data_IF_994542394706
#
_entry.id   IF_994542394706
#
_cell.length_a   1.000
_cell.length_b   1.000
_cell.length_c   1.000
_cell.angle_alpha   90.00
_cell.angle_beta   90.00
_cell.angle_gamma   90.00
#
_symmetry.space_group_name_H-M   'P 1'
#
loop_
_entity.id
_entity.type
_entity.pdbx_description
1 polymer ?
#
# COMPACT_ATOMS: atom_id res chain seq x y z
N UNK A 1 6.22 9.47 14.92
CA UNK A 1 5.04 10.01 15.89
C UNK A 1 3.97 9.94 16.05
N UNK A 2 3.84 9.19 17.55
CA UNK A 2 2.57 8.35 17.79
C UNK A 2 1.40 9.75 17.81
N UNK A 3 0.32 9.49 17.28
CA UNK A 3 -0.73 10.44 17.29
C UNK A 3 -1.66 9.95 18.15
N UNK A 4 -1.69 10.33 19.35
CA UNK A 4 -2.26 10.39 20.32
C UNK A 4 -4.08 10.67 20.23
N UNK A 5 -4.71 9.54 19.51
CA UNK A 5 -6.07 9.85 19.02
C UNK A 5 -6.70 10.33 20.78
N UNK A 6 -6.06 10.07 21.82
CA UNK A 6 -6.92 10.90 22.87
C UNK A 6 -6.56 12.11 22.91
N UNK A 7 -6.45 12.87 21.76
CA UNK A 7 -6.21 14.55 22.10
C UNK A 7 -7.31 15.25 21.30
N UNK A 8 -7.70 14.39 20.37
CA UNK A 8 -8.55 14.99 19.34
C UNK A 8 -10.10 14.87 20.25
N UNK A 9 -10.39 13.58 20.32
CA UNK A 9 -11.36 13.12 21.09
C UNK A 9 -11.92 14.43 22.43
N UNK A 10 -10.82 14.70 23.19
CA UNK A 10 -10.86 15.15 24.31
C UNK A 10 -11.49 16.98 24.23
N UNK A 11 -11.31 17.47 23.04
CA UNK A 11 -12.08 18.46 22.85
C UNK A 11 -13.21 19.09 22.44
N UNK A 12 -14.08 18.12 22.05
CA UNK A 12 -14.87 18.15 20.61
C UNK A 12 -15.98 17.47 21.35
N UNK A 13 -16.84 16.91 22.42
CA UNK A 13 -17.69 16.31 23.17
C UNK A 13 -18.70 15.73 22.35
N UNK A 14 -18.68 15.25 21.07
CA UNK A 14 -19.90 15.26 19.84
C UNK A 14 -18.89 14.63 18.60
N UNK A 15 -18.20 14.42 18.61
CA UNK A 15 -17.34 14.26 17.39
C UNK A 15 -16.57 12.21 17.67
N UNK A 16 -17.30 11.43 16.77
CA UNK A 16 -17.03 10.02 16.51
C UNK A 16 -15.33 10.29 15.42
N UNK A 17 -14.68 9.46 15.75
CA UNK A 17 -13.79 9.01 15.07
C UNK A 17 -13.98 7.70 14.08
N UNK A 18 -13.76 7.93 12.69
CA UNK A 18 -14.19 6.49 11.84
C UNK A 18 -12.50 6.32 11.44
N UNK A 19 -12.20 4.78 11.41
CA UNK A 19 -11.07 4.56 10.49
C UNK A 19 -11.40 4.13 9.11
N UNK A 20 -11.15 4.24 8.23
CA UNK A 20 -11.86 3.57 6.67
C UNK A 20 -10.60 3.49 5.69
N UNK A 21 -11.02 1.68 5.39
CA UNK A 21 -9.97 1.22 4.65
C UNK A 21 -10.81 0.96 3.21
N UNK A 22 -9.99 1.00 2.32
CA UNK A 22 -10.62 0.75 0.85
C UNK A 22 -9.22 0.85 -0.16
N UNK A 23 -9.02 0.25 -1.01
CA UNK A 23 -8.20 0.45 -2.46
C UNK A 23 -9.78 1.23 -3.43
N UNK A 24 -9.22 1.53 -4.25
CA UNK A 24 -9.57 2.56 -5.55
C UNK A 24 -10.46 1.97 -6.66
N UNK A 25 -9.87 0.64 -6.68
CA UNK A 25 -10.39 -0.89 -7.35
C UNK A 25 -11.91 -1.35 -6.70
N UNK A 26 -12.16 -1.25 -5.04
CA UNK A 26 -13.40 -1.30 -4.98
C UNK A 26 -14.28 -0.11 -4.21
N UNK A 27 -14.18 1.08 -5.08
CA UNK A 27 -14.86 2.04 -4.73
C UNK A 27 -14.86 2.92 -3.43
N UNK A 28 -13.47 3.05 -3.40
CA UNK A 28 -13.49 4.15 -2.39
C UNK A 28 -13.00 3.27 -0.56
N UNK A 29 -13.98 2.78 0.10
CA UNK A 29 -13.80 2.17 1.38
C UNK A 29 -14.78 1.08 1.09
N UNK A 30 -14.03 -0.65 1.27
CA UNK A 30 -13.96 -1.39 2.05
C UNK A 30 -14.71 -2.23 3.18
N UNK A 31 -13.95 -1.46 3.97
CA UNK A 31 -14.00 -1.42 5.77
C UNK A 31 -14.00 -0.33 6.76
N UNK A 32 -14.39 -0.32 7.83
CA UNK A 32 -14.84 0.66 8.82
C UNK A 32 -14.61 0.52 10.15
N UNK A 33 -14.04 0.97 10.96
CA UNK A 33 -13.84 1.02 12.70
C UNK A 33 -14.38 2.45 13.19
N UNK A 34 -14.54 1.87 14.43
CA UNK A 34 -15.31 3.68 15.20
C UNK A 34 -14.40 3.55 16.10
N UNK A 35 -13.25 4.57 15.85
CA UNK A 35 -11.94 5.06 16.31
C UNK A 35 -12.30 4.75 18.52
N UNK A 36 -11.46 3.82 19.26
CA UNK A 36 -11.94 3.98 20.50
C UNK A 36 -10.28 4.85 20.72
N UNK A 37 -10.39 5.48 22.17
CA UNK A 37 -9.59 6.00 22.56
C UNK A 37 -8.22 4.82 23.45
N UNK A 38 -7.40 4.81 23.40
CA UNK A 38 -6.37 3.93 23.89
C UNK A 38 -6.21 2.41 23.57
N UNK A 39 -6.66 2.39 22.18
CA UNK A 39 -6.39 1.11 21.52
C UNK A 39 -5.28 0.68 20.94
N UNK A 40 -4.00 0.22 21.16
CA UNK A 40 -3.09 -0.06 20.61
C UNK A 40 -2.42 -0.40 19.54
N UNK A 41 -3.85 -1.00 18.62
CA UNK A 41 -3.57 -1.46 17.12
C UNK A 41 -4.83 -1.05 17.08
N UNK A 42 -4.66 -0.15 15.87
CA UNK A 42 -6.00 0.33 15.06
C UNK A 42 -6.21 -0.78 13.90
N UNK A 43 -7.45 -1.17 14.12
CA UNK A 43 -8.08 -2.15 13.08
C UNK A 43 -8.64 -1.31 12.14
N UNK A 44 -8.80 -1.86 10.91
CA UNK A 44 -9.45 -1.85 9.74
C UNK A 44 -10.81 -1.88 9.44
N UNK A 45 -11.31 -3.12 10.79
CA UNK A 45 -12.49 -2.71 10.92
C UNK A 45 -13.08 -4.01 10.67
N UNK A 46 -14.74 -3.85 10.47
CA UNK A 46 -15.56 -4.86 9.44
C UNK A 46 -16.00 -4.22 7.77
N UNK A 47 -15.94 -5.18 7.16
CA UNK A 47 -16.95 -5.00 5.79
C UNK A 47 -17.78 -3.99 5.82
N UNK A 48 -17.71 -3.25 4.74
CA UNK A 48 -19.18 -2.50 4.78
C UNK A 48 -20.33 -3.21 4.13
N UNK A 49 -21.74 -2.94 3.89
CA UNK A 49 -22.97 -3.63 2.97
C UNK A 49 -21.97 -4.06 2.01
N UNK A 50 -22.67 -5.04 1.58
CA UNK A 50 -22.68 -5.55 -0.06
C UNK A 50 -21.10 -5.79 -0.23
N UNK A 51 -20.15 -6.44 0.82
CA UNK A 51 -18.75 -6.39 0.78
C UNK A 51 -18.41 -8.04 1.59
N UNK A 52 -17.70 -8.65 0.85
CA UNK A 52 -17.22 -9.63 1.77
C UNK A 52 -15.73 -9.70 1.80
N UNK A 53 -15.38 -10.02 2.52
CA UNK A 53 -13.90 -9.74 2.90
C UNK A 53 -13.30 -11.85 2.77
N UNK A 54 -12.34 -11.59 1.96
CA UNK A 54 -11.33 -13.09 2.38
C UNK A 54 -10.10 -13.03 2.68
N UNK A 55 -9.59 -13.83 3.90
CA UNK A 55 -8.42 -13.92 4.11
C UNK A 55 -7.87 -14.85 3.73
N UNK A 56 -6.65 -15.34 2.53
CA UNK A 56 -6.44 -16.13 1.67
C UNK A 56 -4.86 -16.82 1.91
N UNK A 57 -4.93 -18.23 1.86
CA UNK A 57 -3.55 -18.28 2.12
C UNK A 57 -2.36 -18.39 0.58
N UNK A 58 -1.53 -18.77 0.01
CA UNK A 58 -0.67 -18.79 -1.44
C UNK A 58 -1.51 -20.40 -1.96
N UNK A 59 -2.35 -21.04 -1.49
CA UNK A 59 -2.95 -21.76 -2.09
C UNK A 59 -4.58 -21.40 -2.47
N UNK A 60 -5.10 -20.02 -2.12
CA UNK A 60 -6.04 -19.84 -1.94
C UNK A 60 -7.43 -20.18 -1.27
N UNK A 61 -6.79 -20.81 -0.21
CA UNK A 61 -7.39 -21.69 0.74
C UNK A 61 -7.94 -20.32 2.46
N UNK A 62 -9.22 -20.44 2.63
CA UNK A 62 -9.34 -19.27 3.67
C UNK A 62 -8.23 -19.58 5.09
N UNK A 63 -7.78 -18.77 5.61
CA UNK A 63 -6.95 -18.71 6.88
C UNK A 63 -8.22 -19.12 8.34
N UNK A 64 -7.35 -19.37 9.30
CA UNK A 64 -7.90 -19.31 10.23
C UNK A 64 -8.36 -17.99 10.94
N UNK A 65 -9.08 -17.84 12.16
CA UNK A 65 -8.87 -16.25 13.18
C UNK A 65 -7.77 -16.17 13.88
N UNK A 66 -7.28 -15.17 13.78
CA UNK A 66 -6.01 -14.41 14.00
C UNK A 66 -3.86 -15.32 13.21
N UNK A 67 -4.69 -16.01 11.96
CA UNK A 67 -3.77 -16.44 11.26
C UNK A 67 -3.40 -15.23 9.84
N UNK A 68 -2.30 -15.06 9.58
CA UNK A 68 -2.40 -13.93 8.46
C UNK A 68 -2.45 -14.71 7.57
N UNK A 69 -3.25 -13.99 6.22
CA UNK A 69 -3.44 -14.53 4.84
C UNK A 69 -3.45 -12.82 3.95
N UNK A 70 -3.43 -13.19 2.71
CA UNK A 70 -3.49 -11.91 1.63
C UNK A 70 -5.23 -11.39 1.24
N UNK A 71 -5.26 -10.47 2.03
CA UNK A 71 -6.69 -9.66 1.74
C UNK A 71 -7.38 -9.73 0.54
N UNK A 72 -8.58 -10.05 0.33
CA UNK A 72 -9.57 -9.98 -0.48
C UNK A 72 -10.83 -9.77 -1.02
N UNK A 73 -11.26 -8.96 -1.77
CA UNK A 73 -12.45 -8.40 -2.01
C UNK A 73 -13.29 -8.84 -2.37
N UNK A 74 -14.91 -9.00 -2.08
CA UNK A 74 -16.08 -8.79 -3.09
C UNK A 74 -16.93 -8.13 -2.96
N UNK A 75 -17.93 -7.98 -3.63
CA UNK A 75 -19.12 -7.25 -3.88
C UNK A 75 -19.34 -6.70 -4.65
N UNK A 76 -20.23 -5.57 -4.43
CA UNK A 76 -20.87 -4.57 -5.30
C UNK A 76 -19.81 -3.66 -5.44
N UNK A 77 -18.96 -2.92 -4.46
CA UNK A 77 -18.36 -2.22 -4.66
C UNK A 77 -16.64 -2.87 -6.09
N UNK A 78 -16.68 -3.93 -6.49
CA UNK A 78 -15.46 -4.06 -7.01
C UNK A 78 -15.54 -3.27 -8.52
N UNK A 79 -14.71 -2.52 -9.04
CA UNK A 79 -14.39 -2.27 -10.62
C UNK A 79 -14.40 -3.17 -11.14
N UNK A 80 -14.77 -2.44 -12.28
CA UNK A 80 -15.10 -3.16 -13.59
C UNK A 80 -13.37 -3.92 -14.08
N UNK A 81 -12.39 -3.18 -13.83
CA UNK A 81 -10.78 -2.81 -14.19
C UNK A 81 -10.30 -2.22 -14.38
N UNK A 82 -9.00 -2.16 -14.93
CA UNK A 82 -8.21 -1.39 -15.75
C UNK A 82 -8.64 -1.14 -16.90
N UNK A 83 -8.44 0.69 -17.10
CA UNK A 83 -8.85 0.48 -18.56
C UNK A 83 -7.51 0.30 -19.19
N UNK A 84 -7.85 -0.36 -20.54
CA UNK A 84 -7.23 -0.71 -21.91
C UNK A 84 -5.82 -1.69 -21.19
N UNK A 85 -6.30 -2.53 -19.74
CA UNK A 85 -5.29 -3.64 -19.49
C UNK A 85 -5.91 -4.63 -18.43
N UNK A 86 -6.28 -5.18 -19.95
CA UNK A 86 -7.20 -7.09 -19.72
C UNK A 86 -6.04 -7.85 -19.24
N UNK A 87 -4.88 -7.70 -19.27
CA UNK A 87 -3.80 -8.64 -18.58
C UNK A 87 -4.01 -8.20 -17.18
N UNK A 88 -3.52 -7.25 -16.85
CA UNK A 88 -3.54 -6.33 -15.07
C UNK A 88 -4.98 -6.56 -14.51
N UNK A 89 -5.66 -6.47 -15.48
CA UNK A 89 -7.36 -6.82 -14.66
C UNK A 89 -7.51 -8.22 -14.46
N UNK A 90 -6.88 -9.50 -15.26
CA UNK A 90 -7.20 -10.45 -15.03
C UNK A 90 -6.21 -10.98 -14.03
N UNK A 91 -5.08 -10.22 -13.65
CA UNK A 91 -3.83 -10.64 -12.85
C UNK A 91 -4.82 -10.28 -11.10
N UNK A 92 -5.31 -8.67 -11.01
CA UNK A 92 -5.53 -8.32 -9.97
C UNK A 92 -7.45 -8.49 -9.14
N UNK A 93 -8.42 -8.88 -10.54
CA UNK A 93 -9.33 -9.51 -10.50
C UNK A 93 -9.46 -10.84 -10.65
N UNK A 94 -9.82 -11.80 -9.61
CA UNK A 94 -9.49 -13.22 -10.10
C UNK A 94 -10.56 -13.80 -9.56
N UNK A 95 -10.87 -14.97 -10.45
CA UNK A 95 -12.15 -16.01 -10.11
C UNK A 95 -11.81 -16.89 -9.23
N UNK A 96 -12.94 -17.04 -8.02
CA UNK A 96 -12.27 -18.24 -6.65
C UNK A 96 -13.97 -19.23 -6.81
N UNK A 97 -13.46 -20.14 -6.36
CA UNK A 97 -15.26 -20.82 -5.55
C UNK A 97 -15.84 -20.32 -4.64
N UNK A 98 -16.71 -19.91 -4.36
CA UNK A 98 -17.68 -19.43 -3.91
C UNK A 98 -17.64 -20.69 -2.22
N UNK A 99 -17.09 -20.63 -0.88
CA UNK A 99 -17.00 -21.02 -0.18
C UNK A 99 -18.25 -21.88 -0.12
N UNK A 100 -18.96 -23.20 -0.19
CA UNK A 100 -20.12 -23.82 0.07
C UNK A 100 -21.37 -23.57 -0.94
N UNK A 101 -20.69 -23.25 -1.88
CA UNK A 101 -21.81 -22.77 -3.19
C UNK A 101 -20.96 -22.87 -4.00
N UNK A 102 -21.56 -23.97 -5.37
CA UNK A 102 -21.14 -24.15 -7.11
C UNK A 102 -21.17 -22.81 -7.78
N UNK A 103 -20.81 -21.53 -7.04
CA UNK A 103 -20.78 -20.89 -7.77
C UNK A 103 -19.43 -20.40 -7.87
N UNK A 104 -18.79 -19.10 -8.78
CA UNK A 104 -17.46 -18.58 -8.63
C UNK A 104 -17.82 -17.28 -8.18
N UNK A 105 -17.30 -16.54 -7.78
CA UNK A 105 -16.94 -15.32 -7.06
C UNK A 105 -15.62 -14.62 -7.51
N UNK A 106 -16.23 -13.49 -8.12
CA UNK A 106 -15.05 -12.82 -8.62
C UNK A 106 -14.67 -11.51 -7.83
N UNK A 107 -13.07 -12.36 -6.88
CA UNK A 107 -12.19 -11.29 -5.95
C UNK A 107 -11.47 -10.40 -6.60
N UNK A 108 -12.01 -9.48 -6.18
CA UNK A 108 -10.29 -8.22 -6.04
C UNK A 108 -8.66 -8.44 -5.19
N UNK A 109 -7.50 -9.13 -5.30
CA UNK A 109 -6.48 -8.84 -5.11
C UNK A 109 -5.52 -8.12 -4.58
N UNK A 110 -5.72 -7.85 -3.22
CA UNK A 110 -4.87 -6.41 -2.83
C UNK A 110 -3.73 -6.12 -2.58
N UNK A 111 -3.19 -7.14 -2.46
CA UNK A 111 -1.27 -7.39 -2.20
C UNK A 111 -1.30 -6.66 -0.58
N UNK A 112 -2.42 -6.85 0.14
CA UNK A 112 -2.63 -6.30 1.64
C UNK A 112 -1.96 -7.67 2.00
N UNK A 113 -2.10 -8.25 3.63
CA UNK A 113 -1.19 -8.82 4.54
C UNK A 113 -2.38 -8.41 5.64
N UNK A 114 -3.47 -9.20 5.94
CA UNK A 114 -4.18 -8.68 7.29
C UNK A 114 -4.70 -10.38 8.16
N UNK A 115 -5.22 -9.67 9.13
CA UNK A 115 -5.62 -11.11 9.69
C UNK A 115 -7.02 -11.20 10.48
N UNK A 116 -7.77 -11.86 10.59
CA UNK A 116 -8.65 -11.56 11.88
C UNK A 116 -8.37 -11.80 13.19
N UNK A 117 -9.29 -10.64 13.89
CA UNK A 117 -8.93 -10.76 15.23
C UNK A 117 -10.04 -11.58 16.20
N UNK A 118 -9.73 -11.90 17.17
CA UNK A 118 -11.17 -12.65 17.94
C UNK A 118 -12.61 -12.26 17.74
N UNK A 119 -12.71 -10.90 18.05
CA UNK A 119 -13.53 -10.06 17.95
C UNK A 119 -14.86 -9.71 16.69
N UNK A 120 -13.89 -10.10 15.81
CA UNK A 120 -14.20 -10.21 13.89
C UNK A 120 -13.91 -8.92 13.71
N UNK A 121 -12.85 -8.09 14.16
CA UNK A 121 -12.09 -7.09 13.34
C UNK A 121 -11.36 -7.31 12.34
N UNK A 122 -10.70 -6.93 11.26
CA UNK A 122 -9.47 -6.88 10.40
C UNK A 122 -8.65 -6.15 11.13
N UNK A 123 -7.26 -6.94 11.42
CA UNK A 123 -6.17 -5.67 11.46
C UNK A 123 -4.98 -6.18 10.39
N UNK A 124 -4.74 -5.04 9.66
CA UNK A 124 -3.90 -4.68 8.57
C UNK A 124 -2.40 -4.80 9.06
N UNK A 125 -1.67 -5.82 8.39
CA UNK A 125 -0.40 -6.53 8.54
C UNK A 125 1.23 -5.80 7.97
N UNK A 126 0.14 -5.42 7.00
CA UNK A 126 1.44 -4.65 5.62
C UNK A 126 0.75 -5.15 4.55
N UNK A 127 1.87 -4.59 3.36
CA UNK A 127 1.92 -5.33 1.82
C UNK A 127 2.80 -6.33 1.62
N UNK A 128 2.49 -7.34 0.83
CA UNK A 128 2.82 -8.16 -0.11
C UNK A 128 4.15 -7.80 -1.04
N UNK A 129 4.09 -6.78 -1.63
CA UNK A 129 4.79 -6.06 -2.99
C UNK A 129 5.33 -4.96 -2.23
N UNK A 130 6.21 -4.42 -3.13
CA UNK A 130 6.91 -3.06 -2.97
C UNK A 130 5.89 -1.76 -3.13
N UNK A 131 4.31 -1.45 -2.89
CA UNK A 131 3.89 -0.52 -2.54
C UNK A 131 3.98 0.00 -1.56
N UNK A 132 3.86 1.29 -1.11
CA UNK A 132 4.14 1.92 0.19
C UNK A 132 3.07 2.87 0.26
N UNK A 133 2.88 3.02 1.56
CA UNK A 133 1.95 4.56 1.66
C UNK A 133 2.91 5.41 2.41
N UNK A 134 2.92 6.06 2.00
CA UNK A 134 3.86 7.63 2.34
C UNK A 134 2.65 8.78 2.59
N UNK A 135 2.53 9.02 3.75
CA UNK A 135 2.00 10.39 3.93
C UNK A 135 0.42 10.42 3.00
N UNK A 136 -0.34 9.61 2.91
CA UNK A 136 -1.32 9.05 2.37
C UNK A 136 -1.63 9.11 0.75
N UNK A 137 -0.06 9.03 0.30
CA UNK A 137 0.15 8.67 -1.47
C UNK A 137 0.49 6.78 -1.31
N UNK A 138 -0.15 6.78 -1.88
CA UNK A 138 -0.03 5.01 -2.54
C UNK A 138 1.10 5.47 -3.54
N UNK A 139 2.28 5.09 -3.57
CA UNK A 139 3.37 4.81 -4.11
C UNK A 139 4.02 3.72 -4.67
N UNK A 140 4.07 3.41 -5.84
CA UNK A 140 4.57 2.03 -6.78
C UNK A 140 6.19 2.73 -6.97
N UNK A 141 6.96 1.72 -5.59
CA UNK A 141 8.56 1.70 -6.05
C UNK A 141 9.23 1.75 -6.95
N UNK A 142 8.28 0.63 -8.09
CA UNK A 142 9.06 0.28 -8.94
C UNK A 142 8.61 1.07 -10.03
N UNK A 143 7.49 2.05 -10.08
CA UNK A 143 7.71 2.99 -11.25
C UNK A 143 8.91 4.16 -11.33
N UNK A 144 9.15 4.40 -9.82
CA UNK A 144 9.98 5.50 -9.73
C UNK A 144 11.91 4.76 -9.87
N UNK A 145 11.38 3.55 -9.86
CA UNK A 145 12.49 3.00 -10.64
C UNK A 145 13.11 2.40 -11.76
N UNK A 146 11.69 2.48 -12.47
CA UNK A 146 12.05 2.62 -14.36
C UNK A 146 12.29 4.04 -14.75
N UNK A 147 11.17 5.20 -13.80
CA UNK A 147 11.46 6.11 -13.98
C UNK A 147 13.22 6.79 -13.93
N UNK A 148 13.95 6.77 -12.80
CA UNK A 148 15.16 6.27 -12.62
C UNK A 148 16.26 5.68 -13.80
N UNK A 149 15.86 4.48 -14.50
CA UNK A 149 16.58 3.63 -15.11
C UNK A 149 16.49 4.35 -16.41
N UNK A 150 15.63 5.06 -17.52
CA UNK A 150 15.84 5.94 -17.86
C UNK A 150 16.47 6.81 -18.68
N UNK A 151 17.37 7.49 -17.62
CA UNK A 151 18.10 8.13 -17.05
C UNK A 151 19.57 7.38 -17.50
N UNK A 152 20.62 7.77 -19.11
CA UNK A 152 21.65 6.60 -19.15
C UNK A 152 22.90 6.82 -18.59
N UNK A 153 23.37 7.89 -17.74
CA UNK A 153 23.97 7.10 -16.32
C UNK A 153 23.70 6.65 -15.53
N UNK A 154 22.36 5.74 -15.53
CA UNK A 154 22.12 4.86 -14.21
C UNK A 154 21.85 3.76 -14.82
N UNK A 155 22.28 2.85 -14.16
CA UNK A 155 22.49 0.81 -14.95
C UNK A 155 21.52 0.44 -14.16
N UNK A 156 21.35 0.64 -12.67
CA UNK A 156 20.52 0.05 -11.72
C UNK A 156 19.94 1.05 -10.84
N UNK A 157 18.84 0.78 -10.35
CA UNK A 157 17.91 1.69 -9.67
C UNK A 157 17.01 0.68 -8.64
N UNK A 158 17.07 0.85 -7.11
CA UNK A 158 16.44 0.26 -6.11
C UNK A 158 16.21 1.66 -5.39
N UNK A 159 14.31 1.55 -5.28
CA UNK A 159 13.61 2.39 -4.74
C UNK A 159 13.37 1.49 -2.67
N UNK A 160 13.61 2.50 -2.03
CA UNK A 160 12.99 1.64 -0.30
C UNK A 160 12.23 2.91 0.40
N UNK A 161 11.18 2.10 1.19
CA UNK A 161 10.67 3.42 2.12
C UNK A 161 11.44 3.18 3.18
N UNK A 162 12.55 4.52 3.92
CA UNK A 162 13.31 4.33 5.20
C UNK A 162 12.28 4.89 6.26
N UNK A 163 12.21 4.21 6.95
CA UNK A 163 11.78 4.89 8.49
C UNK A 163 12.78 4.53 9.57
N UNK A 164 13.15 6.39 9.76
CA UNK A 164 14.11 6.20 10.96
C UNK A 164 13.80 5.61 12.33
N UNK A 165 14.64 5.93 13.49
CA UNK A 165 13.74 6.05 14.94
C UNK A 165 12.93 7.21 15.26
N UNK A 166 12.99 8.23 14.95
CA UNK A 166 11.59 9.41 14.95
C UNK A 166 10.20 8.74 14.60
N UNK A 167 10.79 7.64 13.52
CA UNK A 167 9.11 7.19 12.49
C UNK A 167 9.31 8.36 11.81
N UNK A 168 10.04 8.95 11.36
CA UNK A 168 9.76 10.00 10.35
C UNK A 168 10.27 8.81 8.94
N UNK A 169 9.45 9.15 7.68
CA UNK A 169 8.87 8.47 6.59
C UNK A 169 9.88 8.87 5.25
N UNK A 170 10.50 8.54 4.66
CA UNK A 170 11.47 8.95 3.61
C UNK A 170 11.54 8.24 2.17
N UNK A 171 11.77 7.98 1.02
CA UNK A 171 11.86 7.51 -0.06
C UNK A 171 13.02 7.58 -0.35
N UNK A 172 14.27 6.55 -0.28
CA UNK A 172 15.76 6.43 -0.66
C UNK A 172 15.94 5.69 -2.19
N UNK A 173 16.69 6.22 -2.61
CA UNK A 173 16.78 5.42 -4.37
C UNK A 173 18.64 4.78 -3.77
N UNK A 174 18.70 3.93 -4.26
CA UNK A 174 20.36 2.89 -4.57
C UNK A 174 20.51 3.37 -5.67
N UNK A 175 21.69 3.81 -6.57
CA UNK A 175 21.92 4.09 -7.93
C UNK A 175 23.56 3.22 -7.94
N UNK A 176 23.17 2.42 -8.92
CA UNK A 176 24.45 1.90 -9.58
C UNK A 176 24.50 2.41 -10.98
N UNK A 177 25.95 3.48 -11.43
CA UNK A 177 25.88 4.23 -12.42
C UNK A 177 26.90 3.56 -12.88
N UNK A 178 26.85 3.85 -14.88
CA UNK A 178 27.74 3.23 -15.71
C UNK A 178 29.12 4.04 -15.78
N UNK A 179 29.14 4.85 -15.43
CA UNK A 179 30.54 5.76 -14.92
C UNK A 179 30.31 6.69 -13.89
N UNK A 180 31.46 6.34 -12.81
CA UNK A 180 31.85 7.18 -12.00
C UNK A 180 31.52 8.64 -12.11
N UNK A 181 31.97 9.38 -13.06
CA UNK A 181 31.41 10.61 -13.52
C UNK A 181 30.46 11.56 -13.45
N UNK A 182 29.35 10.56 -13.62
CA UNK A 182 27.94 11.41 -13.45
C UNK A 182 27.39 11.80 -12.17
N UNK A 183 26.98 12.92 -12.10
CA UNK A 183 26.75 13.75 -10.69
C UNK A 183 25.28 13.49 -10.15
N UNK A 184 25.22 12.26 -8.58
CA UNK A 184 23.86 12.54 -8.23
C UNK A 184 22.95 13.71 -8.53
N UNK A 185 23.44 15.31 -8.30
CA UNK A 185 22.52 16.02 -8.69
C UNK A 185 21.64 15.91 -9.91
N UNK A 186 22.53 15.18 -10.92
CA UNK A 186 21.92 15.24 -12.71
C UNK A 186 20.83 14.38 -12.63
N UNK A 187 20.94 12.97 -11.33
CA UNK A 187 19.90 12.26 -11.56
C UNK A 187 18.16 12.70 -10.86
N UNK A 188 19.21 13.67 -9.81
CA UNK A 188 17.87 14.15 -9.29
C UNK A 188 17.06 15.09 -9.85
N UNK A 189 17.71 15.99 -11.01
CA UNK A 189 17.47 16.81 -11.73
C UNK A 189 16.20 16.06 -12.95
N UNK A 190 16.50 15.47 -13.34
CA UNK A 190 15.86 14.21 -14.21
C UNK A 190 14.73 13.61 -13.69
N UNK A 191 14.59 13.18 -12.51
CA UNK A 191 13.52 12.37 -11.60
C UNK A 191 12.43 13.50 -11.57
N UNK A 192 12.78 14.84 -11.32
CA UNK A 192 11.90 16.16 -11.06
C UNK A 192 11.27 16.49 -12.63
N UNK A 193 11.80 16.04 -13.68
CA UNK A 193 11.37 16.86 -15.14
C UNK A 193 10.83 15.40 -15.69
N UNK A 194 10.93 14.19 -15.09
CA UNK A 194 10.37 12.37 -16.05
C UNK A 194 9.53 12.01 -14.65
N UNK A 195 8.74 13.23 -13.76
CA UNK A 195 7.44 12.20 -13.26
C UNK A 195 6.41 11.66 -13.49
N UNK A 196 6.19 10.19 -13.10
CA UNK A 196 5.30 9.76 -13.56
C UNK A 196 3.88 10.77 -13.12
N UNK A 197 3.17 10.64 -14.07
CA UNK A 197 1.82 12.20 -13.75
C UNK A 197 1.11 12.24 -12.31
N UNK A 198 1.05 10.98 -12.29
CA UNK A 198 0.43 10.76 -10.53
C UNK A 198 1.26 10.76 -9.15
N UNK A 199 2.74 10.30 -9.45
CA UNK A 199 3.46 10.08 -8.39
C UNK A 199 4.37 10.65 -7.71
N UNK A 200 4.21 12.40 -7.90
CA UNK A 200 5.35 12.80 -7.26
C UNK A 200 4.97 14.66 -7.47
N UNK A 201 4.01 14.78 -6.67
CA UNK A 201 3.10 15.82 -6.79
C UNK A 201 4.27 16.75 -5.21
N UNK A 202 4.98 17.75 -6.06
CA UNK A 202 5.67 18.72 -4.98
C UNK A 202 6.51 18.44 -3.56
N UNK A 203 6.10 16.81 -3.25
CA UNK A 203 6.66 16.80 -1.66
C UNK A 203 7.06 15.00 -1.33
N UNK A 204 8.06 14.90 -2.39
CA UNK A 204 8.70 14.02 -1.76
C UNK A 204 10.16 13.92 -2.56
N UNK A 205 11.07 14.21 -1.70
CA UNK A 205 12.54 14.32 -1.87
C UNK A 205 13.24 13.21 -1.73
N UNK A 206 13.05 12.23 -3.03
CA UNK A 206 13.97 10.77 -3.20
C UNK A 206 15.23 10.94 -3.02
N UNK A 207 16.12 10.81 -1.73
CA UNK A 207 17.24 10.90 -1.56
C UNK A 207 18.12 9.90 -2.38
N UNK A 208 18.93 10.47 -3.00
CA UNK A 208 19.67 9.47 -4.07
C UNK A 208 21.19 9.20 -3.58
N UNK A 209 21.50 8.02 -3.24
CA UNK A 209 22.89 6.88 -2.58
C UNK A 209 23.59 6.02 -3.56
N UNK A 210 24.77 6.22 -3.54
CA UNK A 210 25.34 6.06 -4.51
C UNK A 210 26.55 5.01 -3.50
N UNK A 211 27.02 3.54 -3.76
CA UNK A 211 27.12 2.47 -3.80
C UNK A 211 28.28 2.55 -2.92
N UNK A 212 29.41 3.55 -2.89
CA UNK A 212 30.01 4.03 -2.08
C UNK A 212 30.02 5.62 -0.63
N UNK A 213 28.51 5.32 -0.06
CA UNK A 213 28.42 5.56 1.27
C UNK A 213 27.48 4.96 2.03
N UNK A 214 27.72 3.44 1.52
CA UNK A 214 27.30 2.53 2.59
C UNK A 214 28.32 1.68 3.58
N UNK A 215 29.60 2.45 3.34
CA UNK A 215 30.14 2.18 4.43
C UNK A 215 30.89 3.26 5.74
N UNK A 216 30.45 3.66 6.63
CA UNK A 216 30.91 4.02 7.97
C UNK A 216 29.80 3.95 9.19
#
# INVERSE_FOLDING_TARGET
MRWKMTKLLSHWWVMSLQNLYGPTEAAIDVTFWHCQPDTPIIPIGKPIANTQIHLLDQYQQPVPICIQGELHFSGLGLARGYLNQPELTQKAFIVAPTPNSNSLTRLYKTGDLARYCPNGEIEYLGRLDYQVKLRGFRIELGEIEIALRQHEAIKEAVVILHVDQANDQRLIAYLVLNNRQHSLPDCRRFLKTHKPDYSVSRSHDVQLYQENQIAK
#
